data_IF_411441065420
#
_entry.id   IF_411441065420
#
_cell.length_a   1.000
_cell.length_b   1.000
_cell.length_c   1.000
_cell.angle_alpha   90.00
_cell.angle_beta   90.00
_cell.angle_gamma   90.00
#
_symmetry.space_group_name_H-M   'P 1'
#
loop_
_entity.id
_entity.type
_entity.pdbx_description
1 polymer ?
#
# COMPACT_ATOMS: atom_id res chain seq x y z
N UNK A 1 18.84 -12.03 -8.91
CA UNK A 1 18.35 -11.13 -7.48
C UNK A 1 17.89 -12.26 -6.62
N UNK A 2 18.49 -12.19 -5.48
CA UNK A 2 17.97 -12.55 -4.55
C UNK A 2 16.03 -11.99 -3.48
N UNK A 3 15.46 -12.54 -3.61
CA UNK A 3 13.97 -12.54 -3.10
C UNK A 3 14.56 -11.17 -1.79
N UNK A 4 15.07 -11.38 -0.78
CA UNK A 4 16.10 -10.38 -0.13
C UNK A 4 15.98 -8.49 -0.76
N UNK A 5 17.14 -8.89 -1.92
CA UNK A 5 17.18 -7.28 -2.58
C UNK A 5 15.90 -7.23 -3.32
N UNK A 6 15.15 -7.99 -3.73
CA UNK A 6 13.82 -7.56 -4.40
C UNK A 6 13.13 -6.64 -3.08
N UNK A 7 12.87 -7.45 -2.03
CA UNK A 7 11.88 -7.15 -0.94
C UNK A 7 12.77 -5.37 -0.32
N UNK A 8 14.10 -5.76 -0.27
CA UNK A 8 14.61 -4.51 0.39
C UNK A 8 14.10 -3.46 -0.72
N UNK A 9 14.46 -3.16 -2.29
CA UNK A 9 13.95 -1.98 -2.30
C UNK A 9 12.20 -1.83 -2.98
N UNK A 10 11.75 -2.77 -2.93
CA UNK A 10 10.41 -2.56 -3.09
C UNK A 10 9.87 -1.80 -1.59
N UNK A 11 10.31 -2.36 -0.56
CA UNK A 11 9.85 -1.67 0.51
C UNK A 11 10.16 -0.34 1.23
N UNK A 12 11.84 0.51 0.59
CA UNK A 12 12.16 1.02 1.37
C UNK A 12 11.59 2.93 1.11
N UNK A 13 10.44 2.83 0.49
CA UNK A 13 9.44 3.53 1.10
C UNK A 13 8.77 3.45 2.29
N UNK A 14 8.64 2.34 2.72
CA UNK A 14 7.83 1.90 3.74
C UNK A 14 8.85 2.01 4.92
N UNK A 15 10.20 1.44 4.88
CA UNK A 15 11.04 1.38 6.35
C UNK A 15 12.02 2.45 6.37
N UNK A 16 12.09 3.30 5.13
CA UNK A 16 13.46 4.13 4.80
C UNK A 16 14.85 3.12 3.86
N UNK A 17 15.48 4.19 3.56
CA UNK A 17 16.78 3.43 2.90
C UNK A 17 17.80 3.14 3.38
N UNK A 18 17.74 1.92 4.03
CA UNK A 18 18.82 1.00 5.37
C UNK A 18 18.82 -0.15 5.00
N UNK A 19 19.61 -0.86 4.81
CA UNK A 19 20.01 -2.26 4.76
C UNK A 19 19.57 -3.09 6.27
N UNK A 20 19.79 -2.68 6.67
CA UNK A 20 20.15 -3.02 8.55
C UNK A 20 18.28 -2.64 9.08
N UNK A 21 17.95 -2.22 8.46
CA UNK A 21 16.01 -2.32 8.94
C UNK A 21 15.28 -3.61 8.83
N UNK A 22 15.83 -4.55 7.66
CA UNK A 22 14.80 -5.81 8.35
C UNK A 22 15.97 -6.45 9.00
N UNK A 23 14.96 -7.44 10.05
CA UNK A 23 15.69 -8.19 11.31
C UNK A 23 16.01 -9.74 10.07
N UNK A 24 17.04 -9.40 9.12
CA UNK A 24 17.65 -10.41 8.30
C UNK A 24 18.27 -11.64 9.63
N UNK A 25 17.26 -12.69 9.74
CA UNK A 25 17.54 -13.56 10.63
C UNK A 25 18.50 -14.79 9.41
N UNK A 26 19.35 -15.24 10.03
CA UNK A 26 19.91 -16.29 8.84
C UNK A 26 18.95 -17.17 9.33
N UNK A 27 18.80 -18.06 7.88
CA UNK A 27 17.86 -19.46 8.28
C UNK A 27 18.25 -20.35 9.39
N UNK A 28 19.33 -20.51 9.31
CA UNK A 28 20.50 -21.47 10.06
C UNK A 28 20.60 -21.62 11.85
N UNK A 29 19.60 -20.48 12.19
CA UNK A 29 19.91 -19.81 13.48
C UNK A 29 18.50 -19.88 14.71
N UNK A 30 17.37 -20.00 13.23
CA UNK A 30 15.93 -19.49 14.07
C UNK A 30 15.83 -20.42 15.46
N UNK A 31 15.10 -19.63 16.52
CA UNK A 31 14.45 -20.29 17.48
C UNK A 31 13.06 -20.43 16.97
N UNK A 32 13.15 -22.13 17.48
CA UNK A 32 11.85 -23.21 16.82
C UNK A 32 10.35 -22.00 17.06
N UNK A 33 10.28 -21.36 18.24
CA UNK A 33 8.89 -20.63 18.20
C UNK A 33 9.05 -19.30 17.20
N UNK A 34 10.19 -18.60 16.58
CA UNK A 34 10.37 -17.82 15.82
C UNK A 34 9.83 -18.51 13.63
N UNK A 35 10.40 -19.97 14.37
CA UNK A 35 9.96 -20.69 13.21
C UNK A 35 8.60 -20.70 12.73
N UNK A 36 7.55 -21.22 13.63
CA UNK A 36 6.75 -21.60 13.78
C UNK A 36 5.59 -20.42 13.18
N UNK A 37 6.15 -18.82 13.86
CA UNK A 37 5.46 -17.94 13.52
C UNK A 37 5.42 -17.55 11.93
N UNK A 38 6.49 -17.57 11.62
CA UNK A 38 7.43 -17.37 9.73
C UNK A 38 6.19 -18.34 9.32
N UNK A 39 6.56 -19.68 9.60
CA UNK A 39 5.64 -20.78 9.29
C UNK A 39 4.29 -20.35 8.93
N UNK A 40 3.36 -19.41 10.00
CA UNK A 40 1.83 -19.24 10.24
C UNK A 40 1.55 -18.09 9.24
N UNK A 41 2.55 -17.18 9.26
CA UNK A 41 3.06 -15.53 8.67
C UNK A 41 2.96 -16.05 7.09
N UNK A 42 2.78 -17.16 6.91
CA UNK A 42 3.63 -17.67 5.04
C UNK A 42 2.29 -18.53 4.60
N UNK A 43 1.92 -18.61 5.56
CA UNK A 43 0.50 -19.80 5.08
C UNK A 43 -0.57 -18.94 4.62
N UNK A 44 -1.42 -20.06 3.68
CA UNK A 44 -2.39 -19.36 3.00
C UNK A 44 -3.92 -18.75 3.63
N UNK A 45 -4.12 -19.36 4.76
CA UNK A 45 -4.51 -19.02 6.00
C UNK A 45 -4.32 -17.50 6.38
N UNK A 46 -3.16 -17.05 6.62
CA UNK A 46 -3.23 -15.89 6.63
C UNK A 46 -2.94 -14.96 5.73
N UNK A 47 -2.83 -15.52 4.62
CA UNK A 47 -3.00 -14.37 3.06
C UNK A 47 -4.40 -14.04 3.25
N UNK A 48 -5.17 -15.26 3.22
CA UNK A 48 -6.93 -15.10 3.43
C UNK A 48 -7.31 -14.08 4.33
N UNK A 49 -6.61 -14.22 5.85
CA UNK A 49 -7.52 -12.98 6.56
C UNK A 49 -6.57 -11.41 6.28
N UNK A 50 -5.48 -11.38 5.97
CA UNK A 50 -4.88 -10.46 5.14
C UNK A 50 -5.90 -9.75 4.12
N UNK A 51 -6.01 -10.48 3.09
CA UNK A 51 -6.81 -10.08 1.92
C UNK A 51 -8.47 -10.32 2.77
N UNK A 52 -8.96 -10.93 3.18
CA UNK A 52 -10.72 -10.23 3.97
C UNK A 52 -10.21 -8.90 5.11
N UNK A 53 -8.61 -8.79 5.21
CA UNK A 53 -8.81 -6.97 6.15
C UNK A 53 -8.77 -5.91 5.05
N UNK A 54 -7.94 -6.47 3.72
CA UNK A 54 -8.16 -5.02 2.88
C UNK A 54 -9.57 -4.96 2.41
N UNK A 55 -10.59 -5.92 2.09
CA UNK A 55 -11.46 -5.96 1.95
C UNK A 55 -12.21 -4.88 2.30
N UNK A 56 -11.88 -5.03 4.34
CA UNK A 56 -12.98 -3.61 4.78
C UNK A 56 -12.35 -2.61 5.49
N UNK A 57 -10.91 -2.67 4.15
CA UNK A 57 -10.11 -1.10 4.57
C UNK A 57 -10.84 -0.01 3.36
N UNK A 58 -11.94 -0.77 2.22
CA UNK A 58 -12.67 0.15 1.27
C UNK A 58 -13.73 0.49 2.19
N UNK A 59 -14.48 0.40 3.00
CA UNK A 59 -15.07 0.89 4.23
C UNK A 59 -14.81 1.72 5.33
N UNK A 60 -13.81 1.46 6.12
CA UNK A 60 -12.85 2.20 7.09
C UNK A 60 -11.97 2.88 6.70
N UNK A 61 -11.34 3.24 6.27
CA UNK A 61 -10.24 4.30 5.45
C UNK A 61 -10.62 5.25 4.75
N UNK A 62 -12.08 5.86 4.37
CA UNK A 62 -12.29 6.82 3.42
C UNK A 62 -12.94 7.97 4.37
N UNK A 63 -12.87 9.44 4.16
CA UNK A 63 -13.37 10.09 4.68
C UNK A 63 -13.71 11.22 3.53
N UNK A 64 -15.10 11.03 2.71
CA UNK A 64 -15.30 11.76 1.96
C UNK A 64 -15.92 13.03 2.31
N UNK A 65 -15.65 13.96 1.65
CA UNK A 65 -16.33 15.25 1.72
C UNK A 65 -16.04 16.07 -0.03
N UNK A 66 -16.76 16.91 -0.20
CA UNK A 66 -16.79 17.56 -1.44
C UNK A 66 -15.23 18.85 -1.73
N UNK A 67 -15.22 18.79 -2.42
CA UNK A 67 -13.87 19.86 -3.29
C UNK A 67 -14.57 20.67 -4.21
N UNK A 68 -13.77 21.75 -3.70
CA UNK A 68 -13.91 23.04 -4.37
C UNK A 68 -12.84 23.52 -4.83
N UNK A 69 -12.59 23.80 -6.49
CA UNK A 69 -11.42 24.29 -6.77
C UNK A 69 -11.66 25.45 -8.19
N UNK A 70 -11.42 26.62 -7.71
CA UNK A 70 -11.32 27.67 -8.58
C UNK A 70 -13.09 28.00 -8.98
N UNK A 71 -14.21 27.15 -8.69
CA UNK A 71 -15.15 27.47 -9.09
C UNK A 71 -16.05 26.52 -9.58
N UNK A 72 -15.31 25.47 -9.64
CA UNK A 72 -15.19 23.83 -10.16
C UNK A 72 -15.77 22.89 -8.93
N UNK A 73 -16.73 22.82 -8.56
CA UNK A 73 -17.21 21.49 -7.43
C UNK A 73 -17.22 20.19 -7.89
N UNK A 74 -16.82 19.18 -7.03
CA UNK A 74 -16.97 17.59 -7.13
C UNK A 74 -17.49 17.24 -5.74
N UNK A 75 -19.20 17.25 -5.95
CA UNK A 75 -19.73 17.04 -4.13
C UNK A 75 -19.10 15.25 -3.76
N UNK A 76 -19.07 15.43 -2.73
CA UNK A 76 -18.95 13.95 -1.87
C UNK A 76 -19.27 12.85 -2.72
N UNK A 77 -20.63 13.00 -3.08
CA UNK A 77 -21.15 12.21 -3.65
C UNK A 77 -20.94 11.06 -4.82
N UNK A 78 -20.31 12.20 -5.87
CA UNK A 78 -19.71 12.21 -7.04
C UNK A 78 -18.70 11.34 -6.97
N UNK A 79 -18.04 11.41 -5.66
CA UNK A 79 -16.55 11.50 -5.56
C UNK A 79 -17.05 9.77 -5.21
N UNK A 80 -17.89 9.34 -4.19
CA UNK A 80 -18.04 8.18 -4.10
C UNK A 80 -18.45 7.65 -5.43
N UNK A 81 -19.15 7.93 -6.45
CA UNK A 81 -19.62 7.36 -7.47
C UNK A 81 -18.40 7.20 -8.14
N UNK A 82 -17.29 8.14 -8.10
CA UNK A 82 -15.95 7.45 -9.05
C UNK A 82 -15.17 6.64 -8.13
N UNK A 83 -15.30 6.48 -7.25
CA UNK A 83 -13.96 5.99 -6.19
C UNK A 83 -14.73 4.34 -6.26
N UNK A 84 -15.93 4.06 -6.16
CA UNK A 84 -16.29 3.19 -6.20
C UNK A 84 -16.66 2.47 -7.55
N UNK A 85 -17.36 2.75 -8.56
CA UNK A 85 -17.92 2.62 -9.54
C UNK A 85 -17.13 2.45 -11.02
N UNK A 86 -16.72 3.80 -10.96
CA UNK A 86 -15.83 4.09 -12.34
C UNK A 86 -14.54 3.71 -11.81
N UNK A 87 -13.73 3.94 -11.10
CA UNK A 87 -11.99 3.62 -10.67
C UNK A 87 -12.22 2.11 -10.14
N UNK A 88 -13.31 1.29 -9.62
CA UNK A 88 -13.18 0.15 -8.97
C UNK A 88 -11.88 -1.30 -9.11
N UNK A 89 -11.46 -0.89 -10.26
CA UNK A 89 -10.68 -1.83 -11.06
C UNK A 89 -9.09 -1.02 -10.38
N UNK A 90 -8.84 0.01 -10.23
CA UNK A 90 -7.95 0.31 -9.73
C UNK A 90 -7.39 0.23 -8.03
N UNK A 91 -6.62 -0.22 -7.63
CA UNK A 91 -5.90 -0.45 -6.56
C UNK A 91 -6.43 0.81 -4.97
N UNK A 92 -7.14 0.31 -4.13
CA UNK A 92 -7.37 1.37 -3.22
C UNK A 92 -6.79 2.42 -3.18
N UNK A 93 -5.31 2.32 -2.64
CA UNK A 93 -4.70 3.58 -2.34
C UNK A 93 -4.44 4.36 -3.73
N UNK A 94 -4.43 3.86 -4.85
CA UNK A 94 -4.08 4.88 -6.00
C UNK A 94 -5.34 4.96 -6.46
N UNK A 95 -6.44 4.93 -6.29
CA UNK A 95 -8.20 4.86 -6.70
C UNK A 95 -8.29 6.67 -6.59
N UNK A 96 -7.67 7.16 -5.12
CA UNK A 96 -8.35 8.67 -5.38
C UNK A 96 -7.68 9.65 -5.97
N UNK A 97 -6.35 9.09 -6.46
CA UNK A 97 -4.99 9.43 -7.63
C UNK A 97 -5.91 9.80 -8.59
N UNK A 98 -6.93 8.42 -9.04
CA UNK A 98 -7.96 8.69 -10.30
C UNK A 98 -8.55 9.55 -10.22
N UNK A 99 -9.34 9.61 -9.44
CA UNK A 99 -10.43 10.77 -9.13
C UNK A 99 -9.85 12.17 -9.27
N UNK A 100 -8.85 12.15 -8.52
CA UNK A 100 -8.23 13.80 -8.63
C UNK A 100 -7.84 13.96 -9.91
N UNK A 101 -7.21 13.34 -11.02
CA UNK A 101 -6.96 13.61 -11.97
C UNK A 101 -8.28 13.68 -12.96
N UNK A 102 -9.56 13.21 -12.97
CA UNK A 102 -10.80 13.30 -13.27
C UNK A 102 -11.12 14.31 -12.99
N UNK A 103 -11.09 15.15 -11.80
CA UNK A 103 -11.06 16.41 -11.53
C UNK A 103 -10.64 17.48 -12.14
N UNK A 104 -8.97 17.31 -12.10
CA UNK A 104 -8.07 17.88 -12.20
C UNK A 104 -8.72 18.46 -14.16
N UNK A 105 -8.78 17.41 -15.32
CA UNK A 105 -9.36 17.47 -16.52
C UNK A 105 -10.58 18.25 -16.47
N UNK A 106 -11.71 17.86 -15.89
CA UNK A 106 -12.75 18.69 -15.57
C UNK A 106 -12.33 20.58 -15.17
N UNK A 107 -11.78 20.80 -14.49
CA UNK A 107 -11.11 21.82 -14.14
C UNK A 107 -10.20 22.93 -15.18
N UNK A 108 -9.17 22.05 -15.64
CA UNK A 108 -8.49 22.28 -17.00
C UNK A 108 -9.35 22.64 -18.35
N UNK A 109 -10.52 21.84 -18.60
CA UNK A 109 -11.26 21.86 -19.55
C UNK A 109 -12.68 23.08 -19.44
N UNK A 110 -12.70 23.69 -18.24
CA UNK A 110 -13.59 24.67 -17.98
C UNK A 110 -12.99 26.00 -18.14
N UNK A 111 -12.06 25.76 -18.00
CA UNK A 111 -10.93 27.04 -17.62
C UNK A 111 -10.09 27.15 -18.87
N UNK A 112 -10.28 26.19 -20.28
CA UNK A 112 -9.77 26.65 -21.74
C UNK A 112 -7.91 26.97 -20.84
N UNK A 113 -7.44 25.84 -20.22
CA UNK A 113 -5.98 26.16 -19.73
C UNK A 113 -6.02 24.96 -18.72
N UNK A 114 -4.42 24.73 -19.21
CA UNK A 114 -3.44 23.45 -18.48
C UNK A 114 -3.49 24.19 -16.85
N UNK A 115 -3.59 23.62 -15.25
CA UNK A 115 -3.08 23.73 -14.37
C UNK A 115 -1.61 23.48 -14.57
N UNK A 116 -1.31 24.48 -13.45
CA UNK A 116 0.52 24.03 -13.28
C UNK A 116 0.98 23.32 -12.10
N UNK A 117 2.05 22.71 -12.21
CA UNK A 117 2.32 21.43 -11.31
C UNK A 117 1.80 21.48 -9.97
N UNK A 118 2.34 23.09 -9.28
CA UNK A 118 2.03 23.11 -8.35
C UNK A 118 0.59 23.25 -7.83
N UNK A 119 -0.44 24.04 -8.87
CA UNK A 119 -1.80 23.44 -8.81
C UNK A 119 -2.49 22.49 -9.09
N UNK A 120 -2.00 21.40 -9.36
CA UNK A 120 -2.03 19.84 -9.78
C UNK A 120 -1.84 19.46 -8.61
N UNK A 121 -1.35 19.65 -8.04
CA UNK A 121 -0.42 19.22 -6.65
C UNK A 121 -1.06 19.69 -5.09
N UNK A 122 -1.63 20.47 -5.28
CA UNK A 122 -2.69 21.32 -4.53
C UNK A 122 -4.20 20.06 -4.37
N UNK A 123 -4.82 20.06 -5.61
CA UNK A 123 -5.63 19.52 -5.97
C UNK A 123 -5.22 18.17 -4.99
N UNK A 124 -4.60 17.61 -5.82
CA UNK A 124 -3.74 15.89 -5.35
C UNK A 124 -4.02 15.70 -4.19
N UNK A 125 -3.38 16.86 -3.12
CA UNK A 125 -3.46 16.88 -1.88
C UNK A 125 -4.94 16.94 -1.01
N UNK A 126 -5.67 17.54 -1.74
CA UNK A 126 -6.89 17.71 -1.07
C UNK A 126 -7.39 16.16 -1.10
N UNK A 127 -7.33 15.86 -2.41
CA UNK A 127 -7.94 13.86 -2.27
C UNK A 127 -7.13 13.18 -1.78
N UNK A 128 -5.83 13.35 -1.76
CA UNK A 128 -5.13 12.40 -0.72
C UNK A 128 -5.78 12.08 0.21
N UNK A 129 -6.08 13.44 1.29
CA UNK A 129 -6.54 13.71 2.57
C UNK A 129 -7.58 13.17 2.94
N UNK A 130 -8.05 12.12 1.84
CA UNK A 130 -9.73 11.87 2.53
C UNK A 130 -9.08 10.18 2.68
N UNK A 131 -8.02 10.19 2.59
CA UNK A 131 -7.85 8.71 3.45
C UNK A 131 -7.06 8.86 4.64
N UNK A 132 -7.50 8.08 5.84
CA UNK A 132 -7.49 8.55 7.28
C UNK A 132 -5.83 7.54 7.32
N UNK A 133 -5.16 7.04 6.33
CA UNK A 133 -3.77 6.73 6.18
C UNK A 133 -4.05 6.09 4.53
N UNK A 134 -2.69 6.23 4.36
CA UNK A 134 -1.78 5.39 3.60
C UNK A 134 -0.63 4.58 3.23
N UNK A 135 0.08 4.48 4.47
CA UNK A 135 0.96 4.01 5.03
C UNK A 135 0.67 2.16 5.48
N UNK A 136 1.37 1.91 3.85
CA UNK A 136 1.18 0.18 4.52
C UNK A 136 1.96 -0.21 5.34
N UNK A 137 2.61 0.31 6.26
CA UNK A 137 3.48 -0.69 7.62
C UNK A 137 2.23 0.21 8.48
N UNK A 138 2.00 0.97 9.02
CA UNK A 138 0.28 1.33 9.61
C UNK A 138 -0.56 0.48 9.48
N UNK A 139 -0.89 0.32 8.07
CA UNK A 139 -2.12 -0.56 8.25
C UNK A 139 -1.67 -2.09 8.03
N UNK A 140 -0.50 -2.63 8.12
CA UNK A 140 0.14 -3.64 8.26
C UNK A 140 0.01 -4.16 9.83
N UNK A 141 0.23 -3.22 10.57
CA UNK A 141 0.05 -2.93 12.02
C UNK A 141 -1.20 -3.29 13.00
N UNK A 142 -2.45 -2.23 12.40
CA UNK A 142 -3.67 -2.47 12.62
C UNK A 142 -3.89 -3.78 12.29
N UNK A 143 -4.08 -4.34 11.37
CA UNK A 143 -3.62 -6.05 10.79
C UNK A 143 -3.60 -6.84 11.65
N UNK A 144 -2.18 -6.60 12.67
CA UNK A 144 -1.56 -7.09 13.30
C UNK A 144 -2.28 -7.34 14.54
N UNK A 145 -2.72 -6.11 15.48
CA UNK A 145 -3.39 -6.27 15.91
C UNK A 145 -4.33 -6.77 16.32
N UNK A 146 -5.39 -6.50 15.20
CA UNK A 146 -7.13 -7.00 15.01
C UNK A 146 -6.66 -8.49 14.75
N UNK A 147 -5.69 -9.16 15.01
CA UNK A 147 -5.77 -10.45 14.99
C UNK A 147 -4.93 -11.19 15.92
N UNK A 148 -4.79 -10.56 16.58
CA UNK A 148 -4.12 -10.92 17.81
C UNK A 148 -2.48 -11.13 18.05
N UNK A 149 -1.88 -10.39 16.65
CA UNK A 149 -0.40 -10.64 16.90
C UNK A 149 0.14 -9.34 17.41
N UNK A 150 1.40 -9.39 17.88
CA UNK A 150 2.62 -8.29 18.73
C UNK A 150 2.76 -7.25 17.09
N UNK A 151 1.97 -5.69 17.25
CA UNK A 151 1.79 -4.55 16.44
C UNK A 151 3.15 -4.22 15.99
N UNK A 152 3.35 -3.79 15.18
CA UNK A 152 4.70 -3.03 14.19
C UNK A 152 5.02 -1.83 15.93
N UNK A 153 6.12 -1.53 16.17
CA UNK A 153 6.14 -0.30 16.91
C UNK A 153 5.72 1.03 15.98
N UNK A 154 4.98 1.86 16.63
CA UNK A 154 4.59 3.10 16.03
C UNK A 154 6.22 3.83 16.04
N UNK A 155 6.62 4.42 14.91
CA UNK A 155 7.64 5.43 14.30
C UNK A 155 7.73 5.86 13.31
N UNK A 156 8.82 7.23 13.42
CA UNK A 156 9.01 7.74 12.02
C UNK A 156 9.85 6.78 11.24
N UNK A 157 9.57 6.88 9.75
CA UNK A 157 9.98 6.33 8.62
C UNK A 157 11.34 5.75 8.97
N UNK A 158 12.47 6.58 9.77
CA UNK A 158 14.01 6.75 9.84
C UNK A 158 14.20 4.95 10.75
N UNK A 159 13.40 5.01 11.87
CA UNK A 159 13.45 4.53 12.73
C UNK A 159 12.85 2.87 12.55
N UNK A 160 11.58 2.94 11.41
CA UNK A 160 10.81 1.14 11.14
C UNK A 160 12.20 0.29 10.80
N UNK A 161 10.97 -0.62 11.44
CA UNK A 161 12.11 -1.93 11.32
C UNK A 161 10.67 -2.78 10.61
N UNK A 162 10.98 -4.18 10.05
CA UNK A 162 10.72 -5.31 9.81
C UNK A 162 11.31 -6.65 9.92
N UNK A 163 10.05 -6.97 11.16
CA UNK A 163 10.83 -8.57 11.51
C UNK A 163 10.70 -9.49 10.18
N UNK A 164 11.69 -10.15 10.01
CA UNK A 164 11.47 -11.31 8.30
C UNK A 164 10.57 -11.65 8.87
N UNK A 165 9.49 -12.30 9.56
CA UNK A 165 8.01 -12.66 9.23
C UNK A 165 7.20 -11.83 8.42
N UNK A 166 7.30 -10.54 8.29
CA UNK A 166 6.80 -9.55 8.26
C UNK A 166 6.89 -8.93 7.04
N UNK A 167 8.10 -9.39 6.01
CA UNK A 167 8.29 -8.66 4.70
C UNK A 167 7.56 -9.04 4.02
N UNK A 168 7.00 -10.53 3.48
CA UNK A 168 6.53 -10.77 2.77
C UNK A 168 4.88 -10.38 3.11
N UNK A 169 4.58 -10.39 3.95
CA UNK A 169 2.89 -9.89 4.04
C UNK A 169 2.73 -8.18 3.88
N UNK A 170 3.83 -7.70 4.13
CA UNK A 170 3.94 -5.98 4.01
C UNK A 170 4.16 -6.23 2.41
N UNK A 171 4.51 -6.35 1.87
CA UNK A 171 5.16 -6.44 0.20
C UNK A 171 3.91 -6.73 -0.16
N UNK A 172 3.14 -8.08 -0.08
CA UNK A 172 1.81 -7.97 -0.45
C UNK A 172 0.51 -6.95 -0.41
N UNK A 173 0.72 -6.77 0.98
CA UNK A 173 -0.15 -5.77 1.24
C UNK A 173 0.32 -4.30 0.45
N UNK A 174 1.54 -4.06 -0.02
CA UNK A 174 1.74 -2.96 -1.18
C UNK A 174 1.49 -3.21 -1.93
N UNK A 175 1.31 -4.32 -2.75
CA UNK A 175 1.06 -4.60 -4.00
C UNK A 175 -0.30 -4.85 -4.07
N UNK A 176 -1.09 -5.37 -3.01
CA UNK A 176 -2.82 -5.18 -3.07
C UNK A 176 -3.65 -3.92 -3.08
N UNK A 177 -2.51 -2.70 -2.59
CA UNK A 177 -3.46 -1.44 -2.40
C UNK A 177 -2.49 -0.67 -3.35
N UNK A 178 -1.49 -0.88 -3.88
CA UNK A 178 -0.92 0.23 -4.56
C UNK A 178 -0.88 -0.16 -6.16
N UNK A 179 -1.13 0.85 -7.26
CA UNK A 179 -0.84 0.43 -8.91
C UNK A 179 0.92 0.71 -8.87
N UNK A 180 1.24 -0.71 -8.38
CA UNK A 180 3.05 -0.83 -9.10
C UNK A 180 3.22 -1.05 -10.58
N UNK A 181 4.04 -0.01 -10.71
CA UNK A 181 4.02 0.86 -11.77
C UNK A 181 5.27 0.10 -13.12
N UNK A 182 6.07 -0.07 -11.68
CA UNK A 182 7.98 -0.83 -12.16
C UNK A 182 7.74 -1.84 -12.77
N UNK A 183 7.00 -2.91 -12.73
CA UNK A 183 7.05 -4.11 -13.47
C UNK A 183 6.12 -4.31 -14.65
N UNK A 184 5.58 -3.54 -15.25
CA UNK A 184 4.71 -3.86 -16.61
C UNK A 184 6.40 -4.44 -17.71
N UNK A 185 7.15 -4.47 -17.68
CA UNK A 185 8.49 -4.77 -18.49
C UNK A 185 8.26 -6.00 -18.84
N UNK A 186 7.94 -6.49 -17.49
CA UNK A 186 8.81 -8.10 -17.37
C UNK A 186 7.88 -8.97 -17.68
N UNK A 187 8.02 -9.87 -18.76
CA UNK A 187 7.23 -10.75 -19.19
C UNK A 187 7.24 -12.02 -18.76
N UNK A 188 8.54 -12.48 -18.14
CA UNK A 188 9.13 -14.00 -17.54
C UNK A 188 9.41 -13.71 -16.16
N UNK A 189 9.31 -14.68 -15.31
CA UNK A 189 9.59 -15.06 -13.66
C UNK A 189 9.90 -16.26 -13.99
N UNK A 190 11.75 -16.66 -14.07
CA UNK A 190 12.23 -18.02 -13.59
C UNK A 190 12.30 -17.93 -11.83
N UNK A 191 11.88 -18.76 -11.44
CA UNK A 191 12.39 -19.28 -10.04
C UNK A 191 13.57 -19.82 -10.07
N UNK A 192 14.82 -19.98 -9.58
CA UNK A 192 15.66 -20.74 -9.28
C UNK A 192 15.28 -21.38 -7.68
N UNK A 193 15.76 -22.51 -7.18
CA UNK A 193 15.56 -22.82 -6.14
C UNK A 193 14.46 -22.96 -5.45
N UNK A 194 12.92 -23.14 -5.57
CA UNK A 194 11.48 -23.24 -5.81
C UNK A 194 11.53 -23.56 -4.32
N UNK A 195 12.03 -24.99 -3.76
CA UNK A 195 12.28 -25.46 -2.32
C UNK A 195 12.67 -24.67 -1.59
N UNK A 196 13.52 -23.79 -1.44
CA UNK A 196 13.52 -22.98 -0.54
C UNK A 196 12.68 -21.82 -0.12
N UNK A 197 12.11 -21.90 -1.24
CA UNK A 197 10.94 -20.95 -1.14
C UNK A 197 9.49 -21.47 -0.10
N UNK A 198 8.98 -20.90 1.18
CA UNK A 198 7.90 -21.63 1.12
C UNK A 198 6.37 -20.64 0.69
N UNK A 199 5.47 -21.19 0.67
CA UNK A 199 3.73 -21.29 0.32
C UNK A 199 3.58 -19.99 1.10
#
# INVERSE_FOLDING_TARGET
MSFDLFAYRELKDIVGDCEDRYDQIEHTVLNPKIQDICREKQSPEFVSKLDGFVLRLEDELMNFRDVEYRGCTLSEKEIIDLFYFKFLDVPLLSRMHSVAEYFIDQVETLRDRDLSDEEREEVMECFRSMYETRDCYVLYSRFLEKEGYRPLPHCQIEKRRLRYEDVYPVLYLKYTLYQCRNHHGIKHVVVDEMQDYSW
#
